data_IF_133669424253
#
_entry.id   IF_133669424253
#
_cell.length_a   1.000
_cell.length_b   1.000
_cell.length_c   1.000
_cell.angle_alpha   90.00
_cell.angle_beta   90.00
_cell.angle_gamma   90.00
#
_symmetry.space_group_name_H-M   'P 1'
#
loop_
_entity.id
_entity.type
_entity.pdbx_description
1 polymer ?
#
# COMPACT_ATOMS: atom_id res chain seq x y z
N UNK A 1 -14.59 -9.63 -17.41
CA UNK A 1 -13.41 -10.43 -16.71
C UNK A 1 -12.01 -9.44 -16.61
N UNK A 2 -11.86 -9.34 -15.30
CA UNK A 2 -10.77 -8.63 -14.73
C UNK A 2 -9.61 -9.24 -15.70
N UNK A 3 -9.23 -8.39 -16.23
CA UNK A 3 -7.70 -8.37 -17.33
C UNK A 3 -6.50 -8.66 -16.59
N UNK A 4 -5.90 -9.23 -16.86
CA UNK A 4 -3.91 -9.12 -16.23
C UNK A 4 -3.88 -7.76 -16.73
N UNK A 5 -4.44 -7.30 -17.90
CA UNK A 5 -3.79 -6.70 -18.37
C UNK A 5 -4.10 -4.83 -17.74
N UNK A 6 -5.74 -5.03 -16.70
CA UNK A 6 -5.92 -3.51 -16.20
C UNK A 6 -5.15 -3.06 -15.44
N UNK A 7 -4.73 -1.49 -15.46
CA UNK A 7 -3.49 -0.98 -14.87
C UNK A 7 -4.09 -0.74 -13.49
N UNK A 8 -2.92 -0.65 -13.03
CA UNK A 8 -3.28 -0.01 -11.04
C UNK A 8 -3.74 1.59 -11.30
N UNK A 9 -3.20 2.25 -12.62
CA UNK A 9 -3.95 3.72 -12.08
C UNK A 9 -4.94 3.85 -12.35
N UNK A 10 -5.72 3.12 -13.29
CA UNK A 10 -7.17 3.20 -13.41
C UNK A 10 -8.10 2.37 -12.50
N UNK A 11 -7.81 1.29 -11.42
CA UNK A 11 -8.50 0.85 -10.39
C UNK A 11 -8.35 1.80 -9.33
N UNK A 12 -7.16 2.11 -8.99
CA UNK A 12 -7.00 2.81 -8.04
C UNK A 12 -7.16 4.33 -8.06
N UNK A 13 -7.42 4.73 -8.95
CA UNK A 13 -8.17 6.19 -9.78
C UNK A 13 -9.98 6.14 -9.44
N UNK A 14 -10.37 4.83 -9.55
CA UNK A 14 -11.50 4.65 -9.27
C UNK A 14 -12.00 4.89 -7.87
N UNK A 15 -10.87 3.67 -7.07
CA UNK A 15 -11.62 3.81 -5.60
C UNK A 15 -11.19 4.87 -5.08
N UNK A 16 -10.53 5.37 -5.72
CA UNK A 16 -10.02 6.98 -4.41
C UNK A 16 -11.34 7.67 -4.98
N UNK A 17 -12.11 8.11 -5.70
CA UNK A 17 -13.01 8.92 -5.95
C UNK A 17 -14.02 8.87 -4.75
N UNK A 18 -14.17 8.01 -3.91
CA UNK A 18 -14.88 8.65 -3.06
C UNK A 18 -14.07 8.58 -1.47
N UNK A 19 -12.75 8.93 -1.54
CA UNK A 19 -11.90 9.39 -1.03
C UNK A 19 -11.64 11.11 -0.41
N UNK A 20 -11.42 11.20 0.52
CA UNK A 20 -11.10 12.53 0.77
C UNK A 20 -9.92 13.26 0.18
N UNK A 21 -9.94 14.41 -0.85
CA UNK A 21 -8.85 15.13 -1.59
C UNK A 21 -7.31 14.59 -1.27
N UNK A 22 -7.48 15.41 0.69
CA UNK A 22 -5.89 15.35 1.01
C UNK A 22 -5.86 14.03 1.24
N UNK A 23 -6.40 12.76 1.18
CA UNK A 23 -6.33 11.79 1.57
C UNK A 23 -6.00 10.91 0.51
N UNK A 24 -6.38 10.78 -0.74
CA UNK A 24 -6.35 10.56 -2.14
C UNK A 24 -4.95 11.17 -2.52
N UNK A 25 -4.58 12.27 -2.17
CA UNK A 25 -3.15 12.89 -2.95
C UNK A 25 -1.71 12.50 -1.83
N UNK A 26 -2.43 12.35 -0.60
CA UNK A 26 -0.86 11.13 0.40
C UNK A 26 -1.04 9.88 -0.41
N UNK A 27 -2.19 9.46 -0.63
CA UNK A 27 -2.00 7.83 -1.49
C UNK A 27 -1.06 7.90 -2.70
N UNK A 28 -1.45 9.02 -3.71
CA UNK A 28 -0.88 9.00 -4.53
C UNK A 28 0.99 9.26 -4.27
N UNK A 29 0.85 10.32 -3.84
CA UNK A 29 2.38 10.72 -3.19
C UNK A 29 3.06 9.68 -2.62
N UNK A 30 2.68 8.57 -1.76
CA UNK A 30 3.10 7.61 -1.16
C UNK A 30 3.99 6.58 -2.50
N UNK A 31 3.34 6.90 -3.66
CA UNK A 31 3.01 5.45 -4.51
C UNK A 31 4.62 5.98 -5.27
N UNK A 32 5.17 4.90 -5.67
CA UNK A 32 6.39 4.88 -6.79
C UNK A 32 6.20 5.40 -7.94
N UNK A 33 6.80 6.42 -8.63
CA UNK A 33 6.77 7.40 -9.89
C UNK A 33 5.62 6.84 -10.76
N UNK A 34 6.25 5.25 -10.99
CA UNK A 34 5.58 4.56 -12.31
C UNK A 34 4.25 3.65 -11.72
N UNK A 35 3.91 4.28 -10.57
CA UNK A 35 2.82 3.21 -10.34
C UNK A 35 1.39 3.17 -11.16
N UNK A 36 1.24 3.84 -11.75
CA UNK A 36 0.02 4.28 -13.03
C UNK A 36 0.07 3.22 -14.02
N UNK A 37 1.24 2.43 -14.48
CA UNK A 37 1.50 1.56 -15.46
C UNK A 37 1.63 0.14 -15.27
N UNK A 38 2.03 -0.05 -13.48
CA UNK A 38 1.64 -1.38 -13.21
C UNK A 38 0.35 -1.80 -12.96
N UNK A 39 0.51 -3.15 -13.44
CA UNK A 39 -0.67 -4.37 -13.50
C UNK A 39 -1.50 -4.57 -12.25
N UNK A 40 -2.66 -4.60 -12.22
CA UNK A 40 -2.99 -4.84 -11.32
C UNK A 40 -2.70 -5.76 -10.36
N UNK A 41 -2.02 -6.78 -10.82
CA UNK A 41 -1.57 -8.24 -10.69
C UNK A 41 -0.05 -7.79 -10.01
N UNK A 42 0.28 -6.57 -10.24
CA UNK A 42 1.38 -6.63 -9.06
C UNK A 42 1.06 -5.28 -8.27
N UNK A 43 0.02 -4.93 -8.35
CA UNK A 43 -0.55 -3.88 -7.55
C UNK A 43 -0.56 -4.07 -6.18
N UNK A 44 -1.04 -5.04 -5.37
CA UNK A 44 -0.80 -5.25 -4.22
C UNK A 44 0.33 -5.46 -3.66
N UNK A 45 1.55 -5.68 -4.63
CA UNK A 45 2.95 -5.80 -4.08
C UNK A 45 3.09 -3.76 -4.13
N UNK A 46 3.26 -3.61 -4.92
CA UNK A 46 3.06 -2.16 -5.27
C UNK A 46 2.62 -1.11 -3.86
N UNK A 47 1.22 -1.26 -3.77
CA UNK A 47 0.73 -0.51 -2.01
C UNK A 47 0.98 -1.30 -0.67
N UNK A 48 1.57 -2.20 -0.92
CA UNK A 48 2.07 -2.87 0.40
C UNK A 48 4.03 -2.66 0.40
N UNK A 49 4.50 -2.50 -0.55
CA UNK A 49 6.06 -1.40 -0.31
C UNK A 49 5.31 -0.34 -0.37
N UNK A 50 4.58 0.58 -0.86
CA UNK A 50 4.31 2.13 0.03
C UNK A 50 3.97 1.93 1.37
N UNK A 51 3.28 1.32 1.80
CA UNK A 51 2.57 1.43 3.11
C UNK A 51 3.79 1.15 4.05
N UNK A 52 4.53 -0.02 3.82
CA UNK A 52 5.79 -0.53 4.68
C UNK A 52 6.57 0.83 4.40
N UNK A 53 7.05 1.32 3.28
CA UNK A 53 7.73 2.50 3.77
C UNK A 53 7.42 4.02 4.11
N UNK A 54 6.39 4.62 4.10
CA UNK A 54 5.54 5.75 4.51
C UNK A 54 5.44 4.88 6.32
N UNK A 55 5.16 3.41 7.03
CA UNK A 55 5.05 3.04 8.56
C UNK A 55 6.45 3.32 8.71
N UNK A 56 7.95 3.12 8.44
CA UNK A 56 8.90 3.22 8.42
C UNK A 56 9.43 4.72 8.69
N UNK A 57 8.98 5.53 7.84
CA UNK A 57 9.36 7.04 7.77
C UNK A 57 8.31 7.32 9.13
N UNK A 58 7.13 6.98 9.36
CA UNK A 58 6.51 7.50 10.56
C UNK A 58 6.66 7.19 11.51
N UNK A 59 7.66 5.90 12.11
CA UNK A 59 8.51 5.21 13.35
C UNK A 59 9.98 6.10 13.09
N UNK A 60 10.19 6.14 12.07
CA UNK A 60 11.13 6.90 12.90
C UNK A 60 11.34 8.71 13.02
N UNK A 61 10.37 9.08 12.74
CA UNK A 61 10.00 10.44 13.42
C UNK A 61 9.25 10.47 14.49
N UNK A 62 8.67 9.44 14.93
CA UNK A 62 7.91 9.32 15.91
C UNK A 62 6.69 9.52 15.76
N UNK A 63 5.62 8.27 16.18
CA UNK A 63 4.58 8.07 15.73
C UNK A 63 3.44 8.91 17.07
N UNK A 64 3.82 9.28 17.86
CA UNK A 64 3.10 9.36 18.83
C UNK A 64 2.83 11.02 19.24
N UNK A 65 3.33 11.77 17.41
CA UNK A 65 2.82 12.93 17.20
C UNK A 65 1.67 13.32 16.73
N UNK A 66 1.42 14.35 17.01
CA UNK A 66 -0.06 14.64 16.04
C UNK A 66 -0.01 14.53 14.53
N UNK A 67 1.04 15.11 14.20
CA UNK A 67 1.55 14.60 12.73
C UNK A 67 1.35 13.59 11.98
N UNK A 68 1.19 12.51 13.07
CA UNK A 68 1.40 10.94 12.54
C UNK A 68 0.31 10.72 12.74
N UNK A 69 -0.88 11.19 12.83
CA UNK A 69 -2.53 10.83 11.99
C UNK A 69 -2.58 10.39 10.65
N UNK A 70 -2.14 11.63 10.23
CA UNK A 70 -2.43 11.71 8.17
C UNK A 70 -1.69 10.39 7.66
N UNK A 71 -0.48 10.20 8.18
CA UNK A 71 0.29 9.35 7.65
C UNK A 71 0.05 8.02 8.26
N UNK A 72 -0.41 7.57 9.23
CA UNK A 72 -0.84 6.29 9.61
C UNK A 72 -2.36 6.12 8.99
N UNK A 73 -3.53 6.56 8.58
CA UNK A 73 -4.54 6.97 7.75
C UNK A 73 -4.41 6.26 6.11
N UNK A 74 -3.05 7.12 5.96
CA UNK A 74 -2.12 6.75 4.81
C UNK A 74 -2.07 5.22 4.70
N UNK A 75 -1.06 4.98 5.77
CA UNK A 75 -0.85 3.58 5.49
C UNK A 75 -1.77 2.52 5.78
N UNK A 76 -2.83 2.67 6.62
CA UNK A 76 -4.15 2.06 6.53
C UNK A 76 -4.90 2.01 5.47
N UNK A 77 -5.24 2.93 4.78
CA UNK A 77 -5.42 2.84 3.41
C UNK A 77 -4.71 1.90 2.28
N UNK A 78 -3.41 2.19 2.25
CA UNK A 78 -2.35 1.62 1.75
C UNK A 78 -2.73 -0.14 1.88
N UNK A 79 -2.93 -0.47 2.91
CA UNK A 79 -2.88 -2.00 3.20
C UNK A 79 -4.48 -2.35 3.37
N UNK A 80 -5.56 -1.53 3.10
CA UNK A 80 -6.80 -1.99 3.21
C UNK A 80 -7.12 -2.31 1.30
N UNK A 81 -6.31 -1.30 0.26
CA UNK A 81 -6.15 -1.64 -1.00
C UNK A 81 -5.46 -2.70 -1.44
N UNK A 82 -3.85 -2.78 -0.81
CA UNK A 82 -3.68 -4.08 -1.20
C UNK A 82 -4.74 -5.45 -0.92
N UNK A 83 -5.17 -5.62 0.13
CA UNK A 83 -5.90 -6.77 0.50
C UNK A 83 -6.89 -6.87 -0.57
N UNK A 84 -7.78 -5.56 -0.92
CA UNK A 84 -8.77 -5.34 -1.86
C UNK A 84 -8.78 -5.54 -2.97
N UNK A 85 -7.33 -5.60 -3.61
CA UNK A 85 -6.75 -5.81 -5.21
C UNK A 85 -6.54 -7.11 -5.08
N UNK A 86 -5.91 -8.13 -4.04
CA UNK A 86 -5.55 -9.26 -4.03
C UNK A 86 -7.32 -10.39 -4.37
N UNK A 87 -8.19 -9.64 -3.32
CA UNK A 87 -9.30 -10.11 -3.72
C UNK A 87 -10.17 -9.57 -5.11
N UNK A 88 -9.96 -8.36 -5.40
CA UNK A 88 -10.00 -8.18 -6.79
C UNK A 88 -9.60 -9.04 -7.88
N UNK A 89 -8.45 -9.33 -7.72
CA UNK A 89 -7.85 -10.11 -8.96
C UNK A 89 -8.08 -11.64 -8.68
N UNK A 90 -8.91 -11.93 -7.79
CA UNK A 90 -8.85 -13.45 -7.48
C UNK A 90 -7.83 -14.26 -6.85
N UNK A 91 -7.33 -13.51 -6.30
CA UNK A 91 -5.54 -14.15 -5.02
C UNK A 91 -6.13 -15.43 -4.26
N UNK A 92 -5.48 -16.16 -4.08
CA UNK A 92 -5.50 -16.86 -2.92
C UNK A 92 -5.23 -15.98 -1.81
N UNK A 93 -6.20 -15.40 -1.03
CA UNK A 93 -6.48 -14.47 0.05
C UNK A 93 -5.17 -15.04 1.44
N UNK A 94 -5.37 -16.65 1.32
CA UNK A 94 -4.34 -16.75 2.74
C UNK A 94 -2.76 -16.91 2.37
N UNK A 95 -2.50 -17.26 1.23
CA UNK A 95 -0.89 -17.24 0.77
C UNK A 95 -0.48 -15.46 0.45
N UNK A 96 -1.34 -14.80 -0.29
CA UNK A 96 -0.48 -13.57 -0.70
C UNK A 96 -0.84 -12.80 -0.06
N UNK A 97 -2.17 -12.47 1.42
CA UNK A 97 -2.12 -11.47 2.27
C UNK A 97 -0.84 -11.91 3.38
N UNK A 98 -0.41 -13.51 3.34
CA UNK A 98 0.74 -13.52 4.28
C UNK A 98 2.11 -12.69 3.48
N UNK A 99 2.07 -13.16 1.85
CA UNK A 99 3.17 -12.25 1.79
C UNK A 99 3.38 -10.65 1.18
N UNK A 100 2.13 -9.78 1.81
CA UNK A 100 1.89 -8.71 2.22
C UNK A 100 2.74 -8.20 3.72
N UNK A 101 2.01 -9.31 4.37
CA UNK A 101 2.60 -8.57 5.71
C UNK A 101 4.33 -8.98 6.00
N UNK A 102 4.61 -9.93 5.01
CA UNK A 102 6.06 -10.24 5.15
C UNK A 102 6.77 -9.27 4.87
N UNK A 103 6.38 -8.39 3.03
CA UNK A 103 6.52 -7.18 2.93
C UNK A 103 6.92 -6.62 3.69
N UNK A 104 5.64 -6.00 4.87
CA UNK A 104 5.24 -5.38 5.89
C UNK A 104 6.43 -5.36 6.47
N UNK A 105 6.90 -6.44 7.09
CA UNK A 105 7.69 -6.56 7.86
C UNK A 105 9.07 -7.01 8.09
N UNK A 106 9.22 -7.22 6.77
CA UNK A 106 10.93 -7.07 6.23
C UNK A 106 11.40 -5.59 6.02
N UNK A 107 10.13 -4.79 6.05
CA UNK A 107 10.77 -3.35 5.60
C UNK A 107 10.80 -2.73 7.13
N UNK A 108 10.00 -3.17 8.46
CA UNK A 108 10.22 -2.56 9.25
C UNK A 108 11.31 -3.10 10.16
N UNK A 109 11.60 -4.26 9.73
CA UNK A 109 12.83 -5.32 10.59
C UNK A 109 14.02 -4.14 10.59
N UNK A 110 14.65 -3.85 11.56
CA UNK A 110 15.93 -2.84 11.89
C UNK A 110 16.96 -4.26 11.16
N UNK A 111 17.94 -3.30 10.41
CA UNK A 111 19.24 -3.80 9.77
C UNK A 111 19.86 -4.06 10.95
N UNK A 112 20.83 -5.27 11.21
CA UNK A 112 21.52 -5.91 11.94
C UNK A 112 21.01 -6.45 13.00
N UNK A 113 19.24 -6.35 13.11
CA UNK A 113 18.56 -6.96 14.04
C UNK A 113 18.52 -8.87 13.43
N UNK A 114 19.88 -9.02 13.82
CA UNK A 114 19.86 -10.36 13.78
C UNK A 114 19.62 -11.23 15.20
N UNK A 115 18.52 -11.80 15.08
CA UNK A 115 18.54 -12.40 16.49
C UNK A 115 19.80 -13.96 16.80
#
# INVERSE_FOLDING_TARGET
MTGATELLGEWLDHELEEVPQELAARIRTALPPDWRVATVLRGASVLADAAATELRGLLERGCDTRWAAPGLLTVDALVTYACELLAYCGADIDTDSTLILDTICQVLTPRGSVA
#
